data_IF_634184263433
#
_entry.id   IF_634184263433
#
_cell.length_a   1.000
_cell.length_b   1.000
_cell.length_c   1.000
_cell.angle_alpha   90.00
_cell.angle_beta   90.00
_cell.angle_gamma   90.00
#
_symmetry.space_group_name_H-M   'P 1'
#
loop_
_entity.id
_entity.type
_entity.pdbx_description
1 polymer ?
#
# COMPACT_ATOMS: atom_id res chain seq x y z
N UNK A 1 8.66 1.69 -4.36
CA UNK A 1 7.87 2.70 -3.87
C UNK A 1 7.12 2.62 -2.35
N UNK A 2 6.35 1.03 -2.26
CA UNK A 2 6.24 0.47 -0.97
C UNK A 2 6.69 0.58 0.22
N UNK A 3 8.10 -0.01 0.04
CA UNK A 3 8.95 -0.27 0.73
C UNK A 3 9.65 0.82 2.00
N UNK A 4 10.05 2.05 0.71
CA UNK A 4 10.45 3.47 0.91
C UNK A 4 9.61 4.49 2.12
N UNK A 5 8.18 3.94 1.52
CA UNK A 5 7.42 4.07 2.62
C UNK A 5 6.99 3.78 3.87
N UNK A 6 7.04 2.05 3.85
CA UNK A 6 7.18 1.59 5.06
C UNK A 6 8.37 2.02 6.18
N UNK A 7 9.44 2.32 5.46
CA UNK A 7 11.07 2.99 5.91
C UNK A 7 10.68 3.98 6.36
N UNK A 8 9.65 5.19 5.50
CA UNK A 8 9.46 6.45 6.54
C UNK A 8 8.67 6.49 7.28
N UNK A 9 7.66 5.45 7.41
CA UNK A 9 6.67 5.34 8.48
C UNK A 9 7.49 4.70 9.95
N UNK A 10 8.41 3.61 9.64
CA UNK A 10 9.57 3.02 10.81
C UNK A 10 10.28 4.27 11.33
N UNK A 11 10.56 5.10 10.49
CA UNK A 11 11.58 6.07 10.81
C UNK A 11 10.47 7.38 11.58
N UNK A 12 9.46 7.40 11.15
CA UNK A 12 8.73 8.20 11.98
C UNK A 12 8.31 7.99 13.37
N UNK A 13 8.04 6.63 13.46
CA UNK A 13 7.53 6.22 15.00
C UNK A 13 8.99 5.96 15.86
N UNK A 14 9.80 5.57 15.49
CA UNK A 14 11.13 5.65 15.88
C UNK A 14 11.72 6.60 16.28
N UNK A 15 11.23 8.09 15.54
CA UNK A 15 11.50 9.08 16.28
C UNK A 15 10.60 9.96 16.77
N UNK A 16 9.76 9.08 17.14
CA UNK A 16 8.40 9.66 18.04
C UNK A 16 7.30 10.87 17.80
N UNK A 17 7.34 10.63 15.65
CA UNK A 17 6.72 12.06 15.37
C UNK A 17 4.95 11.15 15.02
N UNK A 18 5.18 10.01 15.28
CA UNK A 18 3.44 9.24 15.25
C UNK A 18 3.61 8.46 16.45
N UNK A 19 2.77 8.26 16.46
CA UNK A 19 2.40 6.81 17.54
C UNK A 19 2.48 5.38 17.46
N UNK A 20 1.78 5.71 16.22
CA UNK A 20 1.17 4.64 15.19
C UNK A 20 1.72 4.53 13.65
N UNK A 21 1.90 2.99 13.26
CA UNK A 21 1.50 2.87 11.85
C UNK A 21 0.14 1.96 11.52
N UNK A 22 -0.28 2.57 10.32
CA UNK A 22 -1.36 1.91 9.72
C UNK A 22 -0.79 1.37 8.27
N UNK A 23 -1.05 0.00 8.07
CA UNK A 23 -0.58 -0.05 6.60
C UNK A 23 -1.73 -0.95 6.35
N UNK A 24 -2.45 -0.43 5.04
CA UNK A 24 -3.75 -0.90 3.99
C UNK A 24 -3.95 -0.83 2.74
N UNK A 25 -4.25 -2.09 2.31
CA UNK A 25 -4.48 -2.80 1.10
C UNK A 25 -5.90 -2.69 0.47
N UNK A 26 -6.31 -2.44 -0.50
CA UNK A 26 -7.81 -3.06 -1.11
C UNK A 26 -7.65 -4.35 -1.30
N UNK A 27 -8.80 -4.96 -0.67
CA UNK A 27 -9.04 -6.38 -1.16
C UNK A 27 -9.70 -6.59 -2.07
N UNK A 28 -8.82 -7.48 -3.47
CA UNK A 28 -8.91 -7.66 -4.82
C UNK A 28 -9.42 -8.97 -5.11
N UNK A 29 -10.30 -9.14 -5.68
CA UNK A 29 -10.85 -10.79 -6.26
C UNK A 29 -9.98 -10.69 -7.44
N UNK A 30 -8.49 -11.36 -7.03
CA UNK A 30 -7.08 -11.37 -8.39
C UNK A 30 -7.62 -12.42 -8.74
N UNK A 31 -8.84 -13.10 -9.92
CA UNK A 31 -8.65 -14.12 -10.77
C UNK A 31 -9.51 -15.50 -10.05
N UNK A 32 -8.76 -16.00 -8.41
CA UNK A 32 -10.19 -16.81 -7.60
C UNK A 32 -10.71 -15.53 -6.51
N UNK A 33 -12.25 -16.09 -7.03
CA UNK A 33 -13.29 -15.07 -5.54
C UNK A 33 -12.81 -15.15 -4.14
N UNK A 34 -12.62 -14.25 -3.76
CA UNK A 34 -12.43 -14.78 -2.17
C UNK A 34 -13.62 -15.68 -1.13
N UNK A 35 -14.19 -15.55 -2.45
CA UNK A 35 -14.98 -17.25 -1.76
C UNK A 35 -14.69 -18.04 -1.53
N UNK A 36 -13.52 -18.30 -2.71
CA UNK A 36 -12.95 -20.02 -2.71
C UNK A 36 -11.24 -20.70 -1.78
N UNK A 37 -10.93 -19.32 -1.24
CA UNK A 37 -10.45 -20.00 -0.01
C UNK A 37 -10.92 -20.47 0.85
N UNK A 38 -9.99 -21.69 1.58
CA UNK A 38 -10.43 -22.27 2.84
C UNK A 38 -10.08 -21.56 3.79
N UNK A 39 -11.11 -21.26 4.87
CA UNK A 39 -10.48 -20.72 6.50
C UNK A 39 -11.90 -19.34 6.69
N UNK A 40 -11.21 -18.89 7.69
CA UNK A 40 -11.69 -17.29 7.90
C UNK A 40 -11.76 -16.18 7.34
N UNK A 41 -12.51 -14.90 7.13
CA UNK A 41 -12.55 -13.88 6.19
C UNK A 41 -10.76 -13.48 6.47
N UNK A 42 -10.15 -13.29 7.91
CA UNK A 42 -9.08 -12.75 7.57
C UNK A 42 -7.94 -13.90 7.08
N UNK A 43 -8.14 -15.32 7.53
CA UNK A 43 -6.80 -15.81 6.49
C UNK A 43 -7.22 -15.89 5.39
N UNK A 44 -8.35 -15.81 4.84
CA UNK A 44 -7.76 -15.45 3.40
C UNK A 44 -7.75 -13.95 2.69
N UNK A 45 -7.42 -13.23 3.68
CA UNK A 45 -6.70 -12.01 3.28
C UNK A 45 -5.16 -11.62 3.75
N UNK A 46 -5.10 -12.54 4.57
CA UNK A 46 -3.33 -12.82 4.85
C UNK A 46 -2.30 -12.81 3.70
N UNK A 47 -2.33 -13.59 2.59
CA UNK A 47 -2.07 -13.77 1.55
C UNK A 47 -1.75 -12.50 1.06
N UNK A 48 -3.10 -11.31 0.80
CA UNK A 48 -2.55 -10.12 0.39
C UNK A 48 -2.02 -9.11 0.91
N UNK A 49 -1.86 -9.10 2.13
CA UNK A 49 -1.13 -8.13 3.52
C UNK A 49 0.12 -8.70 3.53
N UNK A 50 0.83 -10.30 3.13
CA UNK A 50 2.03 -10.53 3.41
C UNK A 50 3.48 -9.88 2.98
N UNK A 51 3.57 -9.13 1.82
CA UNK A 51 4.20 -8.09 1.18
C UNK A 51 4.40 -6.82 2.27
N UNK A 52 3.28 -6.79 3.13
CA UNK A 52 3.50 -5.86 3.92
C UNK A 52 4.23 -5.97 5.58
N UNK A 53 3.94 -7.11 5.72
CA UNK A 53 4.39 -8.00 6.83
C UNK A 53 6.23 -8.08 6.99
N UNK A 54 6.58 -8.87 5.63
CA UNK A 54 7.91 -9.02 4.78
C UNK A 54 8.45 -7.39 5.36
N UNK A 55 7.76 -6.26 4.33
CA UNK A 55 8.60 -5.24 4.54
C UNK A 55 8.43 -4.68 5.80
N UNK A 56 8.00 -4.97 6.98
CA UNK A 56 8.02 -4.19 8.10
C UNK A 56 9.03 -5.19 8.78
N UNK A 57 9.39 -6.60 8.76
CA UNK A 57 10.25 -7.34 9.01
C UNK A 57 11.47 -6.90 8.77
N UNK A 58 11.83 -6.74 7.66
CA UNK A 58 13.09 -6.35 7.21
C UNK A 58 13.57 -5.06 7.61
N UNK A 59 12.62 -4.00 8.90
CA UNK A 59 12.95 -2.96 9.06
C UNK A 59 12.86 -2.92 11.17
N UNK A 60 12.64 -3.96 11.38
CA UNK A 60 12.24 -4.15 12.68
C UNK A 60 12.44 -5.37 13.45
N UNK A 61 13.61 -5.46 14.53
CA UNK A 61 13.94 -6.77 14.60
C UNK A 61 12.56 -7.58 15.54
N UNK A 62 12.72 -9.29 15.33
CA UNK A 62 11.18 -9.59 15.12
C UNK A 62 10.64 -9.32 16.52
N UNK A 63 11.24 -9.10 17.65
CA UNK A 63 10.65 -8.86 19.32
C UNK A 63 10.00 -7.60 19.26
N UNK A 64 10.30 -6.72 18.66
CA UNK A 64 9.71 -5.34 18.83
C UNK A 64 8.44 -5.03 17.75
N UNK A 65 8.78 -6.04 16.50
CA UNK A 65 7.65 -6.02 15.64
C UNK A 65 6.39 -7.27 15.99
N UNK A 66 6.76 -7.95 16.55
CA UNK A 66 5.87 -8.76 17.06
C UNK A 66 5.09 -8.06 18.52
N UNK A 67 5.85 -6.86 19.36
CA UNK A 67 5.28 -6.31 20.47
C UNK A 67 5.00 -5.18 19.93
N UNK A 68 4.88 -4.67 18.80
CA UNK A 68 3.86 -3.89 18.16
C UNK A 68 2.83 -3.99 17.48
N UNK A 69 2.74 -5.51 17.01
CA UNK A 69 1.29 -5.53 16.24
C UNK A 69 0.12 -6.32 17.24
N UNK A 70 1.31 -6.68 18.93
CA UNK A 70 0.33 -7.20 19.39
C UNK A 70 -0.64 -5.76 20.57
N UNK A 71 0.59 -4.98 20.06
CA UNK A 71 0.05 -3.29 21.34
C UNK A 71 -0.88 -2.61 20.09
N UNK A 72 -0.77 -2.66 18.55
CA UNK A 72 -1.70 -2.00 17.65
C UNK A 72 -0.73 -0.87 17.82
N UNK A 73 0.77 -1.04 17.84
CA UNK A 73 1.43 0.08 16.92
C UNK A 73 1.88 0.11 15.71
N UNK A 74 1.47 -0.87 15.35
CA UNK A 74 1.19 -1.05 13.78
C UNK A 74 0.18 -2.27 13.54
N UNK A 75 -0.22 -1.43 12.83
CA UNK A 75 -2.01 -2.25 12.49
C UNK A 75 -1.81 -2.46 10.36
N UNK A 76 -1.84 -3.84 10.38
CA UNK A 76 -1.84 -3.96 8.66
C UNK A 76 -3.51 -4.66 8.97
N UNK A 77 -4.34 -3.77 7.71
CA UNK A 77 -5.48 -4.40 8.02
C UNK A 77 -6.16 -3.93 6.59
N UNK A 78 -6.87 -4.89 6.08
CA UNK A 78 -7.39 -4.18 4.75
C UNK A 78 -8.51 -2.89 4.94
N UNK A 79 -8.99 -2.15 3.22
CA UNK A 79 -9.03 -1.08 3.19
C UNK A 79 -10.39 -0.94 3.89
N UNK A 80 -11.26 -1.59 3.91
CA UNK A 80 -12.48 -1.79 4.84
C UNK A 80 -12.87 -0.92 6.14
N UNK A 81 -11.64 -1.58 6.39
CA UNK A 81 -11.59 -1.88 8.27
C UNK A 81 -11.17 -0.25 8.62
N UNK A 82 -10.73 0.79 7.57
CA UNK A 82 -10.68 2.43 7.84
C UNK A 82 -12.00 3.13 7.36
N UNK A 83 -12.99 2.43 7.09
CA UNK A 83 -14.27 3.18 7.20
C UNK A 83 -14.44 3.67 8.84
N UNK A 84 -15.19 4.81 8.77
CA UNK A 84 -15.85 5.10 10.39
C UNK A 84 -14.57 5.56 11.22
N UNK A 85 -13.48 5.44 10.98
CA UNK A 85 -12.42 5.79 11.54
C UNK A 85 -11.60 7.18 11.73
N UNK A 86 -10.94 7.50 12.46
CA UNK A 86 -9.51 9.00 12.39
C UNK A 86 -8.41 8.43 12.91
N UNK A 87 -7.98 8.85 11.88
CA UNK A 87 -6.50 8.46 12.23
C UNK A 87 -5.40 9.20 12.75
N UNK A 88 -5.54 9.39 13.66
CA UNK A 88 -5.16 10.71 14.73
C UNK A 88 -3.38 9.80 15.12
N UNK A 89 -2.63 11.06 14.41
CA UNK A 89 -0.51 10.61 15.37
C UNK A 89 -0.14 9.27 14.70
N UNK A 90 -0.68 9.20 13.61
CA UNK A 90 -0.48 8.15 12.60
C UNK A 90 0.49 8.41 11.28
N UNK A 91 1.12 7.28 10.99
CA UNK A 91 1.55 7.54 9.58
C UNK A 91 0.61 6.30 8.90
N UNK A 92 -0.28 6.40 7.99
CA UNK A 92 -1.14 5.68 6.74
C UNK A 92 -0.11 5.52 5.92
N UNK A 93 -0.53 4.01 5.38
CA UNK A 93 0.12 3.74 4.11
C UNK A 93 -1.25 3.16 3.11
N UNK A 94 -1.43 3.58 2.05
CA UNK A 94 -2.58 2.60 1.20
C UNK A 94 -0.99 2.20 0.32
N UNK A 95 -1.63 1.19 0.06
CA UNK A 95 -0.66 0.16 -0.43
C UNK A 95 -1.65 -0.41 -1.71
N UNK A 96 -0.78 -0.56 -2.70
CA UNK A 96 -1.84 -0.94 -4.23
C UNK A 96 -3.06 -0.39 -4.69
N UNK A 97 -2.56 1.23 -4.48
CA UNK A 97 -3.82 2.44 -4.51
C UNK A 97 -4.63 2.03 -6.26
N UNK A 98 -4.37 1.69 -7.14
CA UNK A 98 -4.61 1.39 -7.87
C UNK A 98 -5.87 0.85 -8.05
N UNK A 99 -5.83 -0.11 -7.60
CA UNK A 99 -7.04 -1.25 -6.81
C UNK A 99 -8.15 -0.74 -6.18
N UNK A 100 -7.71 0.80 -5.32
CA UNK A 100 -8.77 1.25 -4.77
C UNK A 100 -10.00 1.92 -6.12
N UNK A 101 -11.65 1.86 -6.07
CA UNK A 101 -12.42 3.19 -6.49
C UNK A 101 -11.98 4.30 -6.01
N UNK A 102 -12.59 5.30 -6.62
CA UNK A 102 -12.82 6.88 -6.21
C UNK A 102 -13.05 6.84 -5.17
N UNK A 103 -14.40 6.51 -4.67
CA UNK A 103 -15.09 6.44 -3.25
C UNK A 103 -14.44 5.78 -2.02
N UNK A 104 -13.48 4.87 -2.26
CA UNK A 104 -12.56 4.15 -1.55
C UNK A 104 -11.27 5.04 -1.32
N UNK A 105 -10.68 5.12 -2.26
CA UNK A 105 -9.83 6.22 -2.05
C UNK A 105 -9.76 7.90 -1.57
N UNK A 106 -10.76 8.11 -1.80
CA UNK A 106 -11.70 9.51 -1.04
C UNK A 106 -12.09 8.96 0.59
N UNK A 107 -12.56 7.69 0.69
CA UNK A 107 -12.72 7.24 2.17
C UNK A 107 -11.57 7.10 2.98
N UNK A 108 -10.46 6.58 2.45
CA UNK A 108 -9.47 6.49 3.15
C UNK A 108 -8.70 7.87 3.19
N UNK A 109 -8.44 9.11 2.28
CA UNK A 109 -7.83 9.99 2.58
C UNK A 109 -8.99 11.57 3.38
N UNK A 110 -10.20 10.89 3.43
CA UNK A 110 -10.67 11.17 4.73
C UNK A 110 -10.49 11.25 6.06
N UNK A 111 -9.96 9.85 6.19
CA UNK A 111 -9.89 9.76 7.67
C UNK A 111 -8.66 10.06 8.22
N UNK A 112 -7.94 11.14 7.53
CA UNK A 112 -6.82 11.92 7.98
C UNK A 112 -7.03 12.86 9.37
N UNK A 113 -6.33 12.20 10.51
CA UNK A 113 -6.96 13.32 11.72
C UNK A 113 -5.60 13.86 11.96
N UNK A 114 -5.63 14.40 13.16
CA UNK A 114 -4.28 15.87 13.90
C UNK A 114 -3.06 14.72 13.55
N UNK A 115 -1.91 15.71 13.56
CA UNK A 115 -0.31 15.45 13.81
C UNK A 115 -0.25 13.91 12.60
N UNK A 116 -1.17 13.28 11.85
CA UNK A 116 -0.48 11.92 10.99
C UNK A 116 -0.24 12.37 9.65
N UNK A 117 0.52 11.25 9.02
CA UNK A 117 0.98 11.58 7.87
C UNK A 117 0.54 10.06 7.03
N UNK A 118 0.11 10.13 5.79
CA UNK A 118 -0.62 9.81 4.52
C UNK A 118 0.57 9.58 3.30
N UNK A 119 0.61 7.89 2.64
CA UNK A 119 1.17 8.15 1.59
C UNK A 119 -0.04 6.63 1.23
N UNK A 120 -0.28 7.45 -0.14
CA UNK A 120 -0.65 6.12 -0.89
C UNK A 120 0.51 5.99 -2.18
N UNK A 121 0.40 4.39 -2.20
CA UNK A 121 1.59 4.13 -3.17
C UNK A 121 0.63 3.29 -4.50
N UNK A 122 0.89 3.07 -5.25
CA UNK A 122 0.49 2.46 -6.02
C UNK A 122 1.27 2.67 -7.89
N UNK A 123 0.34 1.33 -8.90
CA UNK A 123 0.64 1.77 -9.98
C UNK A 123 -0.07 1.45 -10.99
N UNK A 124 -0.11 2.45 -12.02
CA UNK A 124 -1.03 3.02 -12.99
C UNK A 124 -1.71 1.71 -14.09
N UNK A 125 -0.49 0.81 -14.09
CA UNK A 125 -0.51 0.44 -15.40
C UNK A 125 -0.89 -1.08 -14.71
N UNK A 126 -0.99 -1.75 -13.56
CA UNK A 126 -1.53 -2.68 -13.02
C UNK A 126 -2.93 -2.33 -12.15
N UNK A 127 -3.67 -1.85 -12.71
CA UNK A 127 -5.45 -2.26 -12.48
C UNK A 127 -6.02 -3.05 -12.80
N UNK A 128 -6.69 -3.86 -11.71
CA UNK A 128 -6.92 -5.15 -11.09
C UNK A 128 -8.08 -4.89 -11.16
N UNK A 129 -9.40 -3.89 -11.36
CA UNK A 129 -10.81 -3.09 -11.05
C UNK A 129 -11.43 -3.98 -12.30
N UNK A 130 -12.70 -4.12 -11.86
CA UNK A 130 -13.88 -4.51 -13.12
C UNK A 130 -13.59 -3.50 -14.02
N UNK A 131 -13.77 -3.66 -15.26
CA UNK A 131 -13.57 -2.44 -16.47
C UNK A 131 -14.50 -0.90 -16.18
N UNK A 132 -15.52 -1.31 -15.82
CA UNK A 132 -16.60 -0.37 -14.93
C UNK A 132 -16.16 0.60 -14.01
N UNK A 133 -15.07 -0.20 -13.24
CA UNK A 133 -14.90 0.87 -11.90
C UNK A 133 -13.34 1.61 -12.30
N UNK A 134 -13.82 3.08 -12.07
CA UNK A 134 -12.39 3.41 -12.55
C UNK A 134 -11.40 3.93 -10.95
N UNK A 135 -10.41 3.40 -11.32
CA UNK A 135 -9.17 3.40 -10.23
C UNK A 135 -9.38 5.24 -9.73
N UNK A 136 -9.26 5.02 -8.21
CA UNK A 136 -8.91 6.22 -7.74
C UNK A 136 -7.78 6.95 -7.47
N UNK A 137 -6.89 5.82 -7.77
CA UNK A 137 -5.38 6.34 -8.40
C UNK A 137 -5.71 7.67 -9.25
N UNK A 138 -6.21 6.89 -10.22
CA UNK A 138 -5.61 7.61 -11.66
C UNK A 138 -5.94 8.87 -11.75
N UNK A 139 -7.27 9.02 -11.11
CA UNK A 139 -7.85 10.72 -11.17
C UNK A 139 -7.23 11.61 -9.96
N UNK A 140 -7.03 10.77 -9.08
CA UNK A 140 -6.27 11.25 -7.88
C UNK A 140 -5.77 12.95 -8.16
N UNK A 141 -4.49 13.02 -9.01
CA UNK A 141 -3.45 13.85 -9.56
C UNK A 141 -4.69 14.74 -10.36
N UNK A 142 -5.37 14.86 -10.80
CA UNK A 142 -6.00 16.03 -11.47
C UNK A 142 -7.31 16.12 -10.29
N UNK A 143 -7.88 15.83 -9.63
CA UNK A 143 -8.49 16.08 -8.48
C UNK A 143 -8.32 16.64 -7.25
N UNK A 144 -6.90 16.59 -6.91
CA UNK A 144 -6.52 16.72 -5.83
C UNK A 144 -5.18 18.29 -6.21
N UNK A 145 -4.52 18.12 -7.22
CA UNK A 145 -4.09 19.51 -7.69
C UNK A 145 -4.24 20.40 -6.94
N UNK A 146 -2.87 20.97 -6.51
CA UNK A 146 -3.05 22.36 -5.74
C UNK A 146 -3.38 22.33 -4.47
N UNK A 147 -3.97 21.29 -3.93
CA UNK A 147 -4.17 20.82 -2.17
C UNK A 147 -2.99 21.46 -1.12
N UNK A 148 -2.42 22.52 -0.82
CA UNK A 148 -1.77 22.33 -0.23
C UNK A 148 -1.49 21.78 1.34
N UNK A 149 -0.41 21.16 1.08
CA UNK A 149 -0.45 19.51 1.40
C UNK A 149 -0.09 18.10 1.03
N UNK A 150 -0.77 18.17 -0.08
CA UNK A 150 -0.52 16.97 -1.00
C UNK A 150 0.35 17.24 -1.87
N UNK A 151 1.31 16.41 -1.99
CA UNK A 151 1.91 16.10 -2.81
C UNK A 151 1.93 14.53 -4.01
N UNK A 152 2.69 15.29 -5.28
CA UNK A 152 2.62 13.62 -6.21
C UNK A 152 4.20 13.40 -6.42
N UNK A 153 4.54 12.38 -6.32
CA UNK A 153 5.96 11.36 -6.78
C UNK A 153 5.69 10.74 -7.97
N UNK A 154 6.06 10.52 -8.61
CA UNK A 154 6.33 10.26 -9.84
C UNK A 154 7.74 8.98 -10.17
N UNK A 155 7.94 7.82 -9.98
CA UNK A 155 8.89 7.13 -9.94
C UNK A 155 8.67 6.35 -11.49
N UNK A 156 9.56 6.32 -11.96
CA UNK A 156 9.69 5.38 -13.51
C UNK A 156 11.23 4.35 -13.03
N UNK A 157 11.24 3.52 -14.28
CA UNK A 157 11.97 2.18 -14.77
C UNK A 157 13.32 2.44 -13.62
N UNK A 158 13.82 3.82 -13.59
CA UNK A 158 15.51 4.31 -13.22
C UNK A 158 15.53 4.22 -12.14
N UNK A 159 14.04 4.33 -11.09
CA UNK A 159 14.11 4.60 -9.84
C UNK A 159 14.22 2.73 -9.45
N UNK A 160 14.19 1.48 -10.32
CA UNK A 160 14.08 0.53 -9.71
C UNK A 160 15.45 -0.52 -9.67
N UNK A 161 15.48 -0.23 -8.29
CA UNK A 161 16.73 -0.96 -8.17
C UNK A 161 16.70 -2.80 -7.67
N UNK A 162 17.23 -3.81 -8.48
CA UNK A 162 16.93 -4.68 -8.09
C UNK A 162 18.24 -5.34 -8.67
N UNK A 163 18.54 -6.68 -8.12
CA UNK A 163 19.40 -7.55 -8.72
C UNK A 163 19.78 -8.21 -9.99
N UNK A 164 21.53 -7.95 -10.44
CA UNK A 164 21.18 -7.70 -11.87
C UNK A 164 20.58 -9.40 -12.52
N UNK A 165 20.94 -10.38 -12.01
CA UNK A 165 20.05 -11.40 -12.82
C UNK A 165 18.81 -11.15 -12.83
N UNK A 166 17.93 -10.42 -11.93
CA UNK A 166 16.62 -10.05 -12.25
C UNK A 166 15.93 -9.18 -13.21
N UNK A 167 17.21 -8.07 -13.75
CA UNK A 167 17.39 -7.27 -15.04
C UNK A 167 17.40 -8.09 -16.46
N UNK A 168 18.53 -9.22 -15.82
CA UNK A 168 19.02 -9.89 -17.30
C UNK A 168 17.92 -11.07 -18.08
N UNK A 169 16.68 -11.16 -16.81
CA UNK A 169 16.42 -12.04 -16.89
C UNK A 169 14.72 -11.19 -17.75
N UNK A 170 14.51 -10.57 -17.09
CA UNK A 170 13.03 -9.55 -17.38
C UNK A 170 13.37 -9.02 -19.02
N UNK A 171 15.11 -8.83 -19.25
CA UNK A 171 15.72 -8.04 -20.76
C UNK A 171 15.16 -9.27 -21.93
N UNK A 172 15.83 -10.75 -21.58
CA UNK A 172 15.18 -11.22 -22.03
C UNK A 172 14.05 -11.83 -22.56
N UNK A 173 13.03 -11.69 -21.65
CA UNK A 173 11.81 -12.06 -21.74
C UNK A 173 10.98 -10.90 -22.99
N UNK A 174 11.58 -9.82 -22.31
CA UNK A 174 10.81 -8.58 -23.66
C UNK A 174 11.67 -8.25 -24.42
N UNK A 175 12.88 -8.66 -25.12
CA UNK A 175 13.06 -9.04 -26.25
C UNK A 175 12.78 -9.78 -27.37
N UNK A 176 11.55 -11.14 -26.82
CA UNK A 176 11.19 -11.96 -27.22
C UNK A 176 8.96 -11.14 -27.49
N UNK A 177 8.80 -10.67 -27.06
CA UNK A 177 7.55 -9.60 -27.19
C UNK A 177 7.62 -8.79 -27.76
N UNK A 178 8.99 -8.33 -28.56
CA UNK A 178 9.79 -7.36 -29.46
C UNK A 178 9.51 -8.27 -30.81
N UNK A 179 9.79 -9.35 -30.70
CA UNK A 179 9.60 -10.05 -32.18
C UNK A 179 8.64 -10.44 -32.64
N UNK A 180 7.43 -11.53 -31.30
CA UNK A 180 6.29 -11.64 -31.71
C UNK A 180 5.33 -10.69 -32.12
#
# INVERSE_FOLDING_TARGET
KTYTAVALAVRALKNKQVKRIVLTRPAIEAGESLGFLPGDMKEKLDPYLQPLYDALRDMLPTSKFLSYLEDETIEIAPLAFMRGRTLSNAFAILDEAQNASESQLKMFLTRMGKSSKFIVTGDVTQIDLPRKKLSGLLQAPGLLKGIKGIDFVYLDGRDVVRHKLVSSIIDAYNKRQEED
#
